data_IF_730372170143
#
_entry.id   IF_730372170143
#
_cell.length_a   1.000
_cell.length_b   1.000
_cell.length_c   1.000
_cell.angle_alpha   90.00
_cell.angle_beta   90.00
_cell.angle_gamma   90.00
#
_symmetry.space_group_name_H-M   'P 1'
#
loop_
_entity.id
_entity.type
_entity.pdbx_description
1 polymer ?
#
# COMPACT_ATOMS: atom_id res chain seq x y z
N UNK A 1 -47.46 -56.94 -3.82
CA UNK A 1 -46.35 -57.40 -5.44
C UNK A 1 -47.12 -55.77 -5.94
N UNK A 2 -47.89 -55.24 -6.36
CA UNK A 2 -48.01 -54.10 -6.48
C UNK A 2 -47.65 -52.90 -6.09
N UNK A 3 -48.26 -53.16 -4.86
CA UNK A 3 -47.32 -51.99 -3.88
C UNK A 3 -46.26 -51.58 -4.17
N UNK A 4 -45.18 -52.82 -3.80
CA UNK A 4 -43.78 -52.76 -3.77
C UNK A 4 -43.47 -52.10 -4.89
N UNK A 5 -43.90 -52.44 -6.09
CA UNK A 5 -43.54 -52.12 -7.64
C UNK A 5 -43.91 -50.95 -7.79
N UNK A 6 -45.24 -49.95 -7.46
CA UNK A 6 -45.53 -48.75 -6.97
C UNK A 6 -44.42 -48.03 -6.48
N UNK A 7 -43.96 -48.29 -5.24
CA UNK A 7 -42.96 -47.76 -4.15
C UNK A 7 -41.60 -47.60 -5.13
N UNK A 8 -41.29 -49.10 -6.05
CA UNK A 8 -39.61 -49.20 -6.12
C UNK A 8 -39.72 -48.08 -7.71
N UNK A 9 -40.93 -48.00 -8.30
CA UNK A 9 -40.83 -46.82 -8.91
C UNK A 9 -40.66 -45.39 -8.98
N UNK A 10 -41.41 -45.07 -8.05
CA UNK A 10 -41.57 -43.66 -7.17
C UNK A 10 -40.20 -43.38 -6.87
N UNK A 11 -39.03 -44.41 -6.08
CA UNK A 11 -37.81 -44.32 -5.93
C UNK A 11 -37.10 -44.39 -7.14
N UNK A 12 -37.17 -44.75 -8.14
CA UNK A 12 -36.13 -44.32 -9.36
C UNK A 12 -36.82 -43.16 -9.94
N UNK A 13 -38.15 -43.00 -10.20
CA UNK A 13 -37.89 -41.54 -10.69
C UNK A 13 -37.29 -40.57 -9.44
N UNK A 14 -37.05 -40.70 -8.49
CA UNK A 14 -36.76 -39.55 -7.25
C UNK A 14 -35.11 -39.22 -7.46
N UNK A 15 -34.67 -40.32 -7.59
CA UNK A 15 -33.23 -41.21 -8.18
C UNK A 15 -32.58 -40.04 -9.49
N UNK A 16 -33.49 -40.60 -10.40
CA UNK A 16 -32.99 -40.16 -11.66
C UNK A 16 -33.12 -37.96 -11.61
N UNK A 17 -34.44 -37.78 -10.76
CA UNK A 17 -34.24 -36.53 -10.72
C UNK A 17 -32.65 -35.76 -10.32
N UNK A 18 -32.76 -36.26 -9.05
CA UNK A 18 -31.63 -35.42 -7.90
C UNK A 18 -30.49 -35.88 -8.43
N UNK A 19 -30.25 -37.11 -9.62
CA UNK A 19 -29.07 -37.48 -10.28
C UNK A 19 -28.36 -36.02 -11.16
N UNK A 20 -29.64 -35.74 -12.01
CA UNK A 20 -29.65 -34.70 -12.83
C UNK A 20 -29.35 -33.08 -11.64
N UNK A 21 -29.96 -33.20 -11.15
CA UNK A 21 -30.08 -32.22 -9.90
C UNK A 21 -28.07 -31.56 -9.51
N UNK A 22 -27.89 -32.91 -8.99
CA UNK A 22 -26.43 -32.72 -8.55
C UNK A 22 -25.90 -32.98 -9.76
N UNK A 23 -25.68 -33.12 -10.93
CA UNK A 23 -25.11 -33.11 -11.98
C UNK A 23 -24.69 -31.53 -12.46
N UNK A 24 -25.89 -30.79 -12.39
CA UNK A 24 -26.25 -29.24 -12.34
C UNK A 24 -25.53 -28.24 -11.53
N UNK A 25 -25.58 -28.61 -9.92
CA UNK A 25 -25.07 -27.96 -9.23
C UNK A 25 -23.63 -28.49 -8.94
N UNK A 26 -23.04 -29.42 -9.44
CA UNK A 26 -21.65 -30.16 -9.78
C UNK A 26 -20.81 -28.78 -10.90
N UNK A 27 -22.04 -28.53 -12.09
CA UNK A 27 -21.27 -27.80 -13.25
C UNK A 27 -21.53 -26.45 -12.59
N UNK A 28 -22.17 -25.73 -11.74
CA UNK A 28 -22.76 -24.46 -11.44
C UNK A 28 -20.99 -24.24 -10.59
N UNK A 29 -21.00 -24.95 -9.23
CA UNK A 29 -19.96 -24.69 -8.71
C UNK A 29 -18.34 -24.99 -8.96
N UNK A 30 -18.26 -25.80 -9.83
CA UNK A 30 -16.65 -25.68 -11.26
C UNK A 30 -16.60 -24.49 -11.79
N UNK A 31 -17.93 -23.97 -12.40
CA UNK A 31 -17.92 -22.74 -13.35
C UNK A 31 -17.83 -21.53 -11.74
N UNK A 32 -18.17 -21.68 -10.55
CA UNK A 32 -17.51 -20.70 -9.58
C UNK A 32 -16.27 -20.79 -9.33
N UNK A 33 -16.24 -21.87 -8.98
CA UNK A 33 -14.27 -22.31 -8.49
C UNK A 33 -13.83 -21.44 -9.37
N UNK A 34 -13.90 -22.16 -11.06
CA UNK A 34 -12.65 -21.40 -12.11
C UNK A 34 -12.88 -19.81 -11.59
N UNK A 35 -14.15 -19.08 -11.75
CA UNK A 35 -13.83 -17.79 -12.02
C UNK A 35 -13.64 -17.16 -10.54
N UNK A 36 -13.77 -17.51 -9.12
CA UNK A 36 -13.05 -17.24 -8.13
C UNK A 36 -11.41 -17.45 -8.06
N UNK A 37 -10.82 -18.63 -9.10
CA UNK A 37 -9.91 -18.45 -9.23
C UNK A 37 -8.88 -17.11 -10.29
N UNK A 38 -9.87 -17.32 -11.05
CA UNK A 38 -9.38 -15.85 -12.49
C UNK A 38 -9.47 -14.98 -11.35
N UNK A 39 -10.55 -14.57 -10.62
CA UNK A 39 -10.72 -13.22 -10.00
C UNK A 39 -9.25 -13.48 -8.61
N UNK A 40 -9.27 -14.36 -8.38
CA UNK A 40 -7.72 -14.22 -7.76
C UNK A 40 -6.79 -13.53 -8.27
N UNK A 41 -6.50 -14.46 -9.67
CA UNK A 41 -5.10 -14.34 -10.13
C UNK A 41 -5.06 -13.13 -10.48
N UNK A 42 -6.15 -12.38 -10.76
CA UNK A 42 -6.40 -11.10 -11.73
C UNK A 42 -6.49 -10.24 -10.11
N UNK A 43 -6.66 -10.00 -9.08
CA UNK A 43 -6.59 -9.59 -8.29
C UNK A 43 -5.31 -9.38 -7.72
N UNK A 44 -4.38 -10.71 -7.45
CA UNK A 44 -3.03 -10.29 -7.28
C UNK A 44 -2.08 -10.15 -8.40
N UNK A 45 -2.36 -10.07 -9.59
CA UNK A 45 -1.69 -9.28 -10.93
C UNK A 45 -2.24 -7.34 -10.80
N UNK A 46 -3.06 -7.32 -10.67
CA UNK A 46 -3.31 -5.71 -10.33
C UNK A 46 -2.44 -5.26 -8.89
N UNK A 47 -2.95 -6.26 -7.71
CA UNK A 47 -1.53 -6.03 -6.50
C UNK A 47 -0.18 -5.49 -6.50
N UNK A 48 0.77 -6.48 -7.69
CA UNK A 48 1.63 -6.70 -8.19
C UNK A 48 1.67 -5.42 -9.07
N UNK A 49 1.23 -5.13 -9.95
CA UNK A 49 1.52 -3.98 -10.68
C UNK A 49 1.43 -2.73 -9.80
N UNK A 50 0.47 -2.67 -8.94
CA UNK A 50 0.41 -1.41 -7.92
C UNK A 50 1.93 -1.16 -7.12
N UNK A 51 2.41 -2.18 -6.33
CA UNK A 51 3.65 -2.33 -5.84
C UNK A 51 4.42 -2.04 -6.83
N UNK A 52 4.82 -2.67 -7.88
CA UNK A 52 5.71 -2.44 -8.87
C UNK A 52 5.64 -0.76 -8.99
N UNK A 53 4.46 -0.11 -9.70
CA UNK A 53 4.22 1.20 -9.66
C UNK A 53 5.12 1.87 -8.84
N UNK A 54 4.79 1.29 -7.31
CA UNK A 54 4.99 1.98 -6.26
C UNK A 54 6.40 2.26 -6.16
N UNK A 55 7.32 1.12 -6.52
CA UNK A 55 9.03 0.96 -6.04
C UNK A 55 9.15 1.85 -7.12
N UNK A 56 9.18 2.11 -8.48
CA UNK A 56 9.30 2.70 -9.94
C UNK A 56 9.14 4.67 -8.99
N UNK A 57 7.83 4.87 -8.43
CA UNK A 57 7.88 6.06 -7.82
C UNK A 57 9.15 6.08 -6.62
N UNK A 58 9.48 5.32 -5.64
CA UNK A 58 10.19 5.59 -5.13
C UNK A 58 11.64 5.76 -5.67
N UNK A 59 12.09 4.98 -6.47
CA UNK A 59 13.27 5.32 -7.62
C UNK A 59 12.85 7.14 -7.55
N UNK A 60 12.31 7.15 -8.31
CA UNK A 60 12.20 8.58 -8.71
C UNK A 60 12.52 9.64 -7.38
N UNK A 61 11.49 9.68 -6.91
CA UNK A 61 11.93 10.15 -5.34
C UNK A 61 13.31 10.35 -4.72
N UNK A 62 14.00 8.78 -4.72
CA UNK A 62 15.55 8.39 -4.28
C UNK A 62 16.06 9.44 -5.14
N UNK A 63 15.98 9.30 -6.12
CA UNK A 63 16.94 10.20 -7.38
C UNK A 63 17.03 11.98 -7.29
N UNK A 64 15.70 12.01 -6.91
CA UNK A 64 15.64 13.71 -6.51
C UNK A 64 16.09 13.85 -5.06
N UNK A 65 16.07 13.01 -4.52
CA UNK A 65 16.67 13.48 -3.13
C UNK A 65 17.99 13.43 -2.95
N UNK A 66 18.89 12.64 -3.72
CA UNK A 66 20.39 12.31 -4.05
C UNK A 66 20.68 13.80 -4.90
N UNK A 67 19.73 14.25 -5.88
CA UNK A 67 20.36 15.61 -6.75
C UNK A 67 19.94 16.54 -5.66
N UNK A 68 19.12 16.87 -4.36
CA UNK A 68 19.37 17.87 -3.71
C UNK A 68 20.28 17.32 -2.57
N UNK A 69 20.62 16.42 -2.14
CA UNK A 69 21.79 16.13 -1.31
C UNK A 69 23.27 16.89 -1.99
N UNK A 70 23.34 16.20 -3.09
CA UNK A 70 24.82 16.98 -4.08
C UNK A 70 24.69 18.09 -3.81
N UNK A 71 23.72 18.96 -3.64
CA UNK A 71 24.18 20.49 -3.42
C UNK A 71 23.81 21.38 -2.42
N UNK A 72 23.35 20.30 -1.33
CA UNK A 72 23.49 21.04 0.32
C UNK A 72 24.83 20.78 0.89
N UNK A 73 25.55 22.31 0.54
CA UNK A 73 27.07 22.30 1.15
C UNK A 73 27.39 22.21 2.38
N UNK A 74 26.32 23.32 2.99
CA UNK A 74 26.82 23.42 5.00
C UNK A 74 26.20 23.34 5.87
N UNK A 75 24.51 23.75 5.32
CA UNK A 75 23.47 23.62 6.11
C UNK A 75 22.88 22.16 7.15
N UNK A 76 23.45 22.38 8.32
CA UNK A 76 23.51 21.09 9.06
C UNK A 76 21.74 20.57 9.73
N UNK A 77 20.67 21.97 9.48
CA UNK A 77 19.76 21.63 9.86
C UNK A 77 18.66 20.88 8.39
N UNK A 78 19.58 21.56 7.34
CA UNK A 78 18.96 20.74 6.27
C UNK A 78 19.31 19.50 5.18
N UNK A 79 20.99 19.34 5.97
CA UNK A 79 21.23 18.15 5.98
C UNK A 79 20.16 17.29 7.16
N UNK A 80 20.13 17.43 8.19
CA UNK A 80 18.94 16.59 9.25
C UNK A 80 17.76 15.73 8.25
N UNK A 81 16.94 17.18 8.31
CA UNK A 81 15.64 17.15 7.38
C UNK A 81 15.83 16.25 5.96
N UNK A 82 17.14 16.38 5.23
CA UNK A 82 17.00 15.39 4.12
C UNK A 82 17.51 13.89 4.53
N UNK A 83 18.17 13.39 5.58
CA UNK A 83 18.31 12.41 6.51
C UNK A 83 17.32 11.64 6.86
N UNK A 84 15.89 12.37 7.40
CA UNK A 84 14.85 12.20 7.58
C UNK A 84 14.13 11.99 6.17
N UNK A 85 14.06 12.63 5.36
CA UNK A 85 13.68 12.03 4.05
C UNK A 85 13.78 10.81 3.87
N UNK A 86 15.18 10.19 3.42
CA UNK A 86 16.09 9.55 3.19
C UNK A 86 15.05 8.08 3.95
N UNK A 87 15.05 7.97 5.54
CA UNK A 87 14.56 7.14 6.26
C UNK A 87 13.01 6.93 5.61
N UNK A 88 12.25 7.81 5.46
CA UNK A 88 11.18 7.94 5.12
C UNK A 88 10.32 6.83 3.57
N UNK A 89 11.82 7.49 2.92
CA UNK A 89 12.13 6.45 1.41
C UNK A 89 12.52 5.05 1.60
N UNK A 90 13.37 4.84 2.80
CA UNK A 90 14.13 3.68 3.11
C UNK A 90 12.55 2.43 2.85
N UNK A 91 11.70 2.92 3.69
CA UNK A 91 10.56 1.86 4.05
C UNK A 91 9.44 2.29 2.79
N UNK A 92 9.69 3.15 1.84
CA UNK A 92 8.41 3.45 1.46
C UNK A 92 7.29 2.53 0.30
N UNK A 93 7.91 1.08 -0.16
CA UNK A 93 7.63 0.42 -0.61
C UNK A 93 6.75 -0.65 0.23
N UNK A 94 7.31 -0.80 1.90
CA UNK A 94 6.97 -1.90 2.71
C UNK A 94 5.92 -1.14 3.22
N UNK A 95 5.80 0.58 3.66
CA UNK A 95 4.44 1.29 3.98
C UNK A 95 3.39 1.41 2.68
N UNK A 96 3.69 1.30 1.70
CA UNK A 96 2.83 1.87 0.39
C UNK A 96 2.28 0.11 0.10
N UNK A 97 2.54 -0.65 0.20
CA UNK A 97 2.40 -2.57 0.26
C UNK A 97 1.26 -2.69 1.38
N UNK A 98 1.77 -2.21 2.45
CA UNK A 98 0.84 -2.35 3.40
C UNK A 98 -0.47 -1.53 3.81
N UNK A 99 -0.36 0.16 2.39
CA UNK A 99 -1.30 0.60 3.10
C UNK A 99 -2.49 0.27 1.84
N UNK A 100 -2.23 -0.29 0.93
CA UNK A 100 -2.91 -1.07 0.05
C UNK A 100 -4.25 -2.02 0.83
N UNK A 101 -4.02 -2.66 1.74
CA UNK A 101 -4.55 -3.49 2.96
C UNK A 101 -5.76 -2.49 3.57
N UNK A 102 -5.41 -1.04 3.97
CA UNK A 102 -6.36 0.36 4.10
C UNK A 102 -6.44 -0.14 5.82
N UNK A 103 -5.86 -1.29 6.21
CA UNK A 103 -5.93 -1.68 7.96
C UNK A 103 -5.41 -0.04 8.92
N UNK A 104 -3.65 0.30 8.59
CA UNK A 104 -3.05 0.92 9.43
C UNK A 104 -2.87 2.24 9.14
N UNK A 105 -2.75 3.07 9.76
CA UNK A 105 -1.91 4.54 9.37
C UNK A 105 -0.59 4.55 8.48
N UNK A 106 -0.17 5.68 8.06
CA UNK A 106 1.06 6.20 8.08
C UNK A 106 1.92 5.76 9.08
N UNK A 107 1.62 6.28 9.91
CA UNK A 107 2.62 6.60 11.35
C UNK A 107 2.61 5.59 11.68
N UNK A 108 1.32 4.22 12.02
CA UNK A 108 1.96 3.33 12.58
C UNK A 108 2.31 2.25 12.30
N UNK A 109 2.56 2.23 10.61
CA UNK A 109 3.32 1.16 9.75
C UNK A 109 4.76 1.78 9.93
N UNK A 110 5.18 3.03 9.73
CA UNK A 110 6.70 3.04 9.93
C UNK A 110 7.11 3.00 11.38
N UNK A 111 6.68 2.95 12.31
CA UNK A 111 6.32 2.59 13.56
C UNK A 111 7.36 0.99 13.53
N UNK A 112 6.03 0.37 13.26
CA UNK A 112 6.02 -1.00 12.52
C UNK A 112 7.27 -1.34 11.68
N UNK A 113 8.07 -0.34 10.79
CA UNK A 113 9.20 -0.83 9.97
C UNK A 113 10.26 -0.83 10.36
N UNK A 114 10.38 0.54 11.29
CA UNK A 114 11.74 0.87 11.57
C UNK A 114 12.07 0.49 12.97
N UNK A 115 11.50 -0.31 13.76
CA UNK A 115 11.25 -1.51 14.70
C UNK A 115 12.29 -0.75 15.79
N UNK A 116 12.95 -1.14 16.81
CA UNK A 116 13.72 -1.11 17.87
C UNK A 116 14.84 -0.78 17.46
N UNK A 117 15.85 -0.48 16.44
CA UNK A 117 16.47 -0.05 15.97
C UNK A 117 16.82 1.26 15.37
N UNK A 118 15.42 1.94 14.73
CA UNK A 118 15.00 2.69 14.05
C UNK A 118 13.73 3.74 15.03
N UNK A 119 13.49 3.35 16.40
CA UNK A 119 13.21 4.56 16.57
C UNK A 119 13.24 5.63 17.38
N UNK A 120 14.27 5.86 17.47
CA UNK A 120 15.66 7.35 17.25
C UNK A 120 15.15 7.42 16.08
N UNK A 121 15.04 7.15 14.79
CA UNK A 121 14.72 7.94 13.66
C UNK A 121 13.10 7.69 13.37
N UNK A 122 12.00 7.25 14.16
CA UNK A 122 10.61 7.54 13.97
C UNK A 122 10.55 8.36 15.28
N UNK A 123 10.84 8.67 15.85
CA UNK A 123 10.58 10.09 16.76
C UNK A 123 11.14 11.04 16.61
N UNK A 124 12.31 11.23 15.67
CA UNK A 124 12.96 12.37 14.74
C UNK A 124 11.86 12.53 13.79
N UNK A 125 11.25 11.55 13.25
CA UNK A 125 10.38 11.65 11.92
C UNK A 125 8.76 12.15 12.91
N UNK A 126 8.31 11.94 13.59
CA UNK A 126 7.19 12.05 14.04
C UNK A 126 6.68 13.57 15.03
N UNK A 127 8.21 13.62 15.68
CA UNK A 127 8.18 15.20 16.30
C UNK A 127 7.96 16.00 14.73
N UNK A 128 9.52 16.08 13.76
CA UNK A 128 9.35 16.82 12.83
C UNK A 128 7.74 16.97 11.76
N UNK A 129 7.30 15.48 11.84
CA UNK A 129 5.93 15.97 11.63
C UNK A 129 4.62 17.11 12.65
N UNK A 130 5.12 16.64 13.81
CA UNK A 130 3.78 17.59 15.07
C UNK A 130 4.06 18.46 14.80
N UNK A 131 5.79 19.33 14.34
CA UNK A 131 6.14 20.82 14.20
C UNK A 131 5.33 21.02 13.12
N UNK A 132 5.14 20.12 12.15
CA UNK A 132 4.65 20.44 10.97
C UNK A 132 3.36 21.46 10.60
N UNK A 133 3.06 21.78 9.91
CA UNK A 133 1.37 22.10 9.31
C UNK A 133 0.47 20.85 9.71
N UNK A 134 -0.67 21.57 10.00
CA UNK A 134 -1.69 20.72 10.66
C UNK A 134 -2.33 19.91 9.11
N UNK A 135 -2.36 20.24 8.17
CA UNK A 135 -2.04 19.25 6.61
C UNK A 135 -1.39 18.36 6.50
N UNK A 136 -0.29 18.62 7.34
CA UNK A 136 1.04 17.03 7.27
C UNK A 136 0.88 16.43 8.34
N UNK A 137 0.70 17.30 9.67
CA UNK A 137 -0.02 16.22 10.49
C UNK A 137 -1.35 15.02 10.50
N UNK A 138 -2.51 15.56 9.30
CA UNK A 138 -3.34 14.85 8.81
C UNK A 138 -3.07 13.79 8.23
N UNK A 139 -1.67 13.79 7.56
CA UNK A 139 -1.55 12.87 6.15
C UNK A 139 -1.07 12.15 7.05
N UNK A 140 -0.24 11.93 7.91
CA UNK A 140 0.40 11.29 8.57
C UNK A 140 -0.23 10.19 9.48
N UNK A 141 -1.77 10.56 9.80
CA UNK A 141 -2.61 9.74 10.50
C UNK A 141 -3.57 9.29 9.19
N UNK A 142 -3.45 9.47 8.01
CA UNK A 142 -3.88 8.80 7.18
C UNK A 142 -3.98 7.48 7.39
N UNK A 143 -4.73 6.58 6.49
CA UNK A 143 -4.69 5.17 6.13
C UNK A 143 -4.51 5.11 4.03
N UNK A 144 -5.17 6.44 3.51
CA UNK A 144 -5.37 6.31 2.02
C UNK A 144 -3.96 6.28 1.28
N UNK A 145 -3.48 5.75 0.76
CA UNK A 145 -2.33 5.56 -0.13
C UNK A 145 -1.88 6.79 -0.93
N UNK A 146 -2.77 7.15 -1.33
CA UNK A 146 -2.86 8.83 -2.19
C UNK A 146 -2.35 9.86 -1.72
N UNK A 147 -3.26 10.03 -0.06
CA UNK A 147 -2.34 10.60 0.76
C UNK A 147 -0.74 10.41 1.23
N UNK A 148 -0.63 9.19 1.27
CA UNK A 148 0.70 9.15 1.65
C UNK A 148 1.65 9.06 0.51
N UNK A 149 1.19 9.30 -0.96
CA UNK A 149 2.18 9.31 -1.95
C UNK A 149 2.43 10.91 -1.78
N UNK A 150 1.14 11.57 -2.15
CA UNK A 150 1.57 13.12 -1.66
C UNK A 150 2.26 13.70 -0.61
N UNK A 151 1.96 13.15 0.72
CA UNK A 151 2.51 13.26 1.84
C UNK A 151 3.82 12.96 1.54
N UNK A 152 4.79 12.26 0.99
CA UNK A 152 6.10 11.98 1.00
C UNK A 152 6.68 13.21 -0.54
N UNK A 153 5.63 13.13 -1.59
CA UNK A 153 6.13 14.45 -2.15
C UNK A 153 6.11 15.52 -1.97
N UNK A 154 4.97 16.12 -1.10
CA UNK A 154 5.29 17.79 -0.57
C UNK A 154 6.49 17.84 0.79
N UNK A 155 6.84 16.60 1.25
CA UNK A 155 8.57 16.72 2.11
C UNK A 155 9.53 17.09 1.16
N UNK A 156 9.60 16.44 -0.03
CA UNK A 156 10.34 16.85 -1.04
C UNK A 156 10.41 17.98 -1.53
N UNK A 157 9.22 18.46 -1.74
CA UNK A 157 8.82 19.67 -2.18
C UNK A 157 9.34 20.85 -1.64
N UNK A 158 9.01 20.62 -0.26
CA UNK A 158 9.50 22.18 0.55
C UNK A 158 10.72 22.12 0.92
N UNK A 159 11.74 20.86 0.99
CA UNK A 159 13.17 20.92 0.83
C UNK A 159 13.44 21.66 -0.42
N UNK A 160 13.04 21.25 -1.47
CA UNK A 160 13.25 22.14 -2.67
C UNK A 160 13.34 23.22 -2.52
N UNK A 161 12.22 23.91 -1.88
CA UNK A 161 11.65 25.30 -2.04
C UNK A 161 13.01 26.05 -0.96
N UNK A 162 13.13 25.64 0.14
CA UNK A 162 13.77 26.30 0.82
C UNK A 162 15.25 26.10 0.72
N UNK A 163 15.63 25.33 0.02
CA UNK A 163 17.34 25.22 -1.07
C UNK A 163 16.92 26.78 -2.15
N UNK A 164 16.11 26.75 -2.97
CA UNK A 164 15.95 27.63 -4.01
C UNK A 164 16.40 28.75 -3.17
N UNK A 165 15.12 28.90 -1.93
CA UNK A 165 15.18 30.43 -1.52
C UNK A 165 16.56 30.91 -0.46
N UNK A 166 17.54 29.85 0.01
CA UNK A 166 18.39 30.15 0.57
C UNK A 166 19.57 30.30 -0.50
N UNK A 167 19.30 30.06 -1.81
CA UNK A 167 20.11 30.31 -2.81
C UNK A 167 19.65 31.90 -3.48
N UNK A 168 18.92 32.24 -3.02
CA UNK A 168 18.35 33.55 -3.66
C UNK A 168 19.06 34.80 -2.85
N UNK A 169 19.09 34.12 -1.17
CA UNK A 169 19.45 35.52 -0.10
C UNK A 169 21.17 35.08 -0.11
N UNK A 170 21.80 34.19 -0.95
CA UNK A 170 23.38 34.53 -1.27
C UNK A 170 23.72 35.47 -2.54
N UNK A 171 23.04 35.53 -3.32
CA UNK A 171 22.90 35.92 -4.27
C UNK A 171 22.64 37.81 -4.41
N UNK A 172 22.10 37.97 -3.48
CA UNK A 172 21.32 39.65 -3.24
C UNK A 172 22.56 40.06 -2.00
#
# INVERSE_FOLDING_TARGET
MFLIIGITAILFLISIYLFYRAEHFKKEISAYKREAKMTKQENLSIANSMVLAGTRHQDMLKRRLSQLQDKVSDDEKMKHELLVISYLLSQYSNVYRELLKGEQTVSQLYSKFLGDTGKRYFSDIDEHVRESDAKIRQMWASKDLCVFISFIELQLEIQTKQMQNQKTKEIA
#
